data_IF_426083360784
#
_entry.id   IF_426083360784
#
_cell.length_a   1.000
_cell.length_b   1.000
_cell.length_c   1.000
_cell.angle_alpha   90.00
_cell.angle_beta   90.00
_cell.angle_gamma   90.00
#
_symmetry.space_group_name_H-M   'P 1'
#
loop_
_entity.id
_entity.type
_entity.pdbx_description
1 polymer ?
#
# COMPACT_ATOMS: atom_id res chain seq x y z
N UNK A 1 17.27 11.23 -8.25
CA UNK A 1 16.36 10.33 -8.70
C UNK A 1 15.34 10.16 -7.47
N UNK A 2 14.25 10.94 -7.22
CA UNK A 2 12.82 10.83 -6.66
C UNK A 2 12.27 9.67 -6.63
N UNK A 3 12.84 9.05 -5.70
CA UNK A 3 12.31 7.83 -5.06
C UNK A 3 10.40 7.79 -4.87
N UNK A 4 10.04 7.35 -6.21
CA UNK A 4 8.49 7.87 -5.20
C UNK A 4 7.85 6.16 -4.98
N UNK A 5 7.43 6.38 -3.82
CA UNK A 5 7.07 5.00 -2.92
C UNK A 5 6.29 4.29 -3.55
N UNK A 6 7.10 2.88 -3.60
CA UNK A 6 6.39 1.52 -4.32
C UNK A 6 4.65 1.67 -4.76
N UNK A 7 4.46 2.40 -5.61
CA UNK A 7 3.10 2.56 -6.15
C UNK A 7 2.64 1.03 -7.02
N UNK A 8 2.22 0.17 -6.71
CA UNK A 8 1.88 -0.98 -7.17
C UNK A 8 0.88 -0.91 -8.40
N UNK A 9 1.62 -0.59 -9.66
CA UNK A 9 0.76 -0.46 -10.95
C UNK A 9 -0.33 -1.20 -10.66
N UNK A 10 -0.97 -2.69 -10.15
CA UNK A 10 -2.09 -3.49 -9.94
C UNK A 10 -3.23 -2.71 -10.01
N UNK A 11 -2.95 -1.85 -8.78
CA UNK A 11 -3.91 -0.68 -8.14
C UNK A 11 -4.48 0.62 -9.51
N UNK A 12 -3.40 0.79 -10.20
CA UNK A 12 -3.82 1.89 -11.41
C UNK A 12 -4.79 1.16 -12.58
N UNK A 13 -4.17 -0.22 -13.04
CA UNK A 13 -4.84 -1.36 -13.67
C UNK A 13 -6.15 -1.40 -13.15
N UNK A 14 -6.35 -1.68 -12.12
CA UNK A 14 -8.16 -1.97 -11.31
C UNK A 14 -9.28 -0.94 -11.35
N UNK A 15 -8.53 0.33 -10.99
CA UNK A 15 -8.59 1.23 -11.01
C UNK A 15 -9.58 2.10 -11.85
N UNK A 16 -8.07 1.87 -13.48
CA UNK A 16 -8.75 2.07 -14.62
C UNK A 16 -9.62 1.13 -15.29
N UNK A 17 -9.87 -0.23 -14.92
CA UNK A 17 -11.03 -0.98 -15.04
C UNK A 17 -12.59 -0.14 -14.33
N UNK A 18 -12.18 0.29 -13.55
CA UNK A 18 -13.36 0.52 -12.69
C UNK A 18 -13.78 1.91 -13.87
N UNK A 19 -13.30 2.18 -14.48
CA UNK A 19 -13.56 3.43 -15.08
C UNK A 19 -13.90 2.87 -16.54
N UNK A 20 -13.54 1.29 -16.88
CA UNK A 20 -13.98 1.02 -18.03
C UNK A 20 -13.38 0.64 -19.10
N UNK A 21 -11.31 0.82 -18.66
CA UNK A 21 -10.28 1.12 -19.26
C UNK A 21 -10.17 -0.33 -19.38
N UNK A 22 -9.25 -0.98 -20.09
CA UNK A 22 -8.71 -2.55 -20.13
C UNK A 22 -7.18 -2.34 -20.78
N UNK A 23 -6.55 -1.52 -19.38
CA UNK A 23 -4.89 -1.39 -19.77
C UNK A 23 -4.25 -2.81 -18.53
N UNK A 24 -3.77 -3.34 -19.17
CA UNK A 24 -2.90 -4.97 -18.43
C UNK A 24 -1.99 -4.41 -17.70
N UNK A 25 -1.46 -4.71 -17.15
CA UNK A 25 0.02 -4.60 -16.63
C UNK A 25 0.22 -5.90 -16.11
N UNK A 26 1.58 -5.96 -16.97
CA UNK A 26 2.94 -6.79 -16.93
C UNK A 26 4.10 -6.59 -16.23
N UNK A 27 4.85 -7.70 -16.10
CA UNK A 27 5.87 -8.30 -15.06
C UNK A 27 7.24 -8.21 -15.90
N UNK A 28 8.16 -7.37 -16.37
CA UNK A 28 9.81 -7.41 -17.24
C UNK A 28 10.06 -8.93 -17.04
N UNK A 29 10.89 -9.22 -18.27
CA UNK A 29 11.37 -10.32 -17.91
C UNK A 29 11.97 -10.71 -16.70
N UNK A 30 13.12 -12.49 -16.59
CA UNK A 30 13.70 -12.45 -15.61
C UNK A 30 15.39 -11.02 -15.70
N UNK A 31 15.32 -11.18 -14.25
CA UNK A 31 16.36 -9.74 -13.83
C UNK A 31 15.41 -8.37 -13.89
N UNK A 32 14.24 -8.12 -14.28
CA UNK A 32 13.16 -6.98 -14.05
C UNK A 32 12.57 -6.98 -13.95
N UNK A 33 11.81 -8.18 -12.63
CA UNK A 33 10.80 -8.71 -12.49
C UNK A 33 10.21 -7.42 -11.55
N UNK A 34 10.90 -6.35 -10.77
CA UNK A 34 10.45 -5.50 -10.34
C UNK A 34 10.21 -4.70 -10.79
N UNK A 35 9.75 -4.43 -12.03
CA UNK A 35 9.51 -3.56 -13.09
C UNK A 35 8.50 -3.84 -13.62
N UNK A 36 7.37 -3.22 -13.38
CA UNK A 36 5.99 -3.62 -14.22
C UNK A 36 5.60 -2.23 -15.01
N UNK A 37 4.73 -2.87 -16.12
CA UNK A 37 4.65 -1.66 -17.33
C UNK A 37 3.07 -1.53 -17.42
N UNK A 38 2.61 -0.45 -17.92
CA UNK A 38 1.06 -0.60 -18.28
C UNK A 38 1.18 -0.75 -19.44
N UNK A 39 0.49 -1.73 -20.70
CA UNK A 39 -0.02 -1.75 -21.67
C UNK A 39 -0.96 -1.63 -22.61
N UNK A 40 -1.10 -0.31 -23.39
CA UNK A 40 -1.81 0.70 -23.63
C UNK A 40 -2.05 -0.14 -25.31
N UNK A 41 -3.03 -0.92 -26.11
CA UNK A 41 -3.21 -0.80 -27.34
C UNK A 41 -3.89 0.22 -27.82
N UNK A 42 -3.07 0.55 -29.03
CA UNK A 42 -3.98 1.80 -29.38
C UNK A 42 -4.35 0.91 -31.34
N UNK A 43 -5.61 1.29 -31.50
CA UNK A 43 -6.37 0.80 -33.06
C UNK A 43 -6.54 2.23 -33.48
N UNK A 44 -6.74 1.54 -35.14
CA UNK A 44 -7.40 2.65 -35.74
C UNK A 44 -8.43 3.61 -35.59
N UNK A 45 -9.24 2.96 -34.76
CA UNK A 45 -10.68 3.32 -34.23
C UNK A 45 -10.29 4.48 -33.18
N UNK A 46 -9.01 4.31 -32.48
CA UNK A 46 -8.93 5.26 -31.11
C UNK A 46 -8.81 6.60 -31.89
N UNK A 47 -9.56 7.79 -30.91
CA UNK A 47 -9.62 9.42 -31.66
C UNK A 47 -8.71 9.61 -30.62
N UNK A 48 -8.07 11.40 -30.75
CA UNK A 48 -7.38 11.97 -30.05
C UNK A 48 -8.03 12.14 -28.64
N UNK A 49 -9.54 12.39 -28.67
CA UNK A 49 -9.91 12.39 -28.11
C UNK A 49 -10.35 11.71 -27.05
N UNK A 50 -10.27 10.31 -27.22
CA UNK A 50 -10.01 9.11 -26.59
C UNK A 50 -9.19 9.12 -25.59
N UNK A 51 -7.84 9.21 -26.11
CA UNK A 51 -7.10 9.23 -25.66
C UNK A 51 -6.48 10.32 -24.62
N UNK A 52 -6.85 11.72 -25.06
CA UNK A 52 -6.61 12.76 -23.66
C UNK A 52 -7.58 11.68 -22.61
N UNK A 53 -8.74 11.50 -22.71
CA UNK A 53 -9.59 11.11 -21.47
C UNK A 53 -9.51 9.62 -20.86
N UNK A 54 -8.61 8.81 -21.81
CA UNK A 54 -7.28 7.40 -20.71
C UNK A 54 -6.45 8.73 -19.58
N UNK A 55 -5.69 9.69 -20.69
CA UNK A 55 -4.49 10.29 -19.91
C UNK A 55 -4.85 10.88 -18.75
N UNK A 56 -5.91 11.69 -18.82
CA UNK A 56 -6.64 12.09 -17.86
C UNK A 56 -7.27 11.49 -16.70
N UNK A 57 -7.83 10.52 -17.14
CA UNK A 57 -8.06 8.98 -15.83
C UNK A 57 -7.22 8.36 -15.85
N UNK A 58 -5.99 8.11 -16.42
CA UNK A 58 -4.46 7.90 -15.70
C UNK A 58 -4.11 8.63 -14.38
N UNK A 59 -3.88 10.10 -15.16
CA UNK A 59 -3.11 11.11 -14.24
C UNK A 59 -4.28 11.19 -12.41
N UNK A 60 -5.41 11.49 -12.94
CA UNK A 60 -7.01 11.08 -11.70
C UNK A 60 -5.87 10.29 -10.81
N UNK A 61 -6.31 8.75 -10.97
CA UNK A 61 -5.78 7.67 -10.73
C UNK A 61 -4.55 8.03 -9.99
N UNK A 62 -3.36 8.23 -10.43
CA UNK A 62 -2.30 8.22 -10.23
C UNK A 62 -2.07 9.25 -9.13
N UNK A 63 -2.98 10.37 -9.17
CA UNK A 63 -3.22 11.43 -7.77
C UNK A 63 -3.41 11.12 -6.70
N UNK A 64 -4.87 10.49 -6.75
CA UNK A 64 -5.62 9.64 -5.95
C UNK A 64 -4.54 8.52 -5.57
N UNK A 65 -4.34 7.65 -5.36
CA UNK A 65 -3.78 6.66 -4.87
C UNK A 65 -2.34 7.40 -4.24
N UNK A 66 -2.08 8.53 -4.76
CA UNK A 66 0.03 8.80 -4.67
C UNK A 66 -0.99 9.82 -2.88
N UNK A 67 -1.75 9.90 -2.88
CA UNK A 67 -2.70 11.03 -2.02
C UNK A 67 -3.16 9.72 -0.99
N UNK A 68 -3.40 8.80 -1.33
CA UNK A 68 -4.09 7.54 -0.28
C UNK A 68 -2.66 7.18 0.43
N UNK A 69 -1.98 6.77 -0.22
CA UNK A 69 -0.71 6.60 0.47
C UNK A 69 0.18 7.27 1.15
N UNK A 70 -0.02 8.70 0.90
CA UNK A 70 0.20 9.79 2.15
C UNK A 70 -0.12 9.80 2.95
N UNK A 71 -1.64 9.74 3.21
CA UNK A 71 -2.74 9.95 3.99
C UNK A 71 -2.38 8.50 5.20
N UNK A 72 -2.19 7.41 4.37
CA UNK A 72 -2.02 6.15 5.39
C UNK A 72 -0.49 6.18 5.77
N UNK A 73 0.44 6.96 5.19
CA UNK A 73 1.82 6.92 6.30
C UNK A 73 1.60 7.93 6.97
N UNK A 74 0.61 9.21 7.02
CA UNK A 74 0.53 10.47 7.95
C UNK A 74 -0.18 9.14 9.07
N UNK A 75 -0.85 8.55 9.38
CA UNK A 75 -2.01 7.98 10.28
C UNK A 75 -1.13 6.81 10.57
N UNK A 76 -0.25 5.82 10.13
CA UNK A 76 0.93 4.68 10.73
C UNK A 76 1.67 6.13 11.56
N UNK A 77 2.13 6.94 11.12
CA UNK A 77 2.89 7.49 11.71
C UNK A 77 2.54 8.03 13.57
N UNK A 78 1.11 8.79 13.60
CA UNK A 78 0.55 9.14 14.48
C UNK A 78 0.04 7.84 15.11
N UNK A 79 -0.17 6.68 14.63
CA UNK A 79 -0.43 5.72 15.75
C UNK A 79 0.68 5.15 16.22
N UNK A 80 1.53 4.71 15.31
CA UNK A 80 2.50 4.29 16.32
C UNK A 80 3.46 5.19 17.68
N UNK A 81 3.32 6.41 17.36
CA UNK A 81 3.61 7.20 18.17
C UNK A 81 2.45 7.33 19.41
N UNK A 82 1.72 6.82 18.89
CA UNK A 82 0.40 6.88 20.04
C UNK A 82 0.01 5.61 20.88
N UNK A 83 0.61 4.17 20.09
CA UNK A 83 0.61 3.04 20.58
C UNK A 83 2.30 2.94 21.44
N UNK A 84 3.40 3.90 21.35
CA UNK A 84 4.16 3.65 21.77
C UNK A 84 4.35 4.45 23.29
N UNK A 85 3.18 5.77 23.33
CA UNK A 85 2.73 6.51 24.52
C UNK A 85 1.68 5.19 25.38
N UNK A 86 0.82 4.46 25.05
CA UNK A 86 0.22 3.33 25.54
C UNK A 86 0.85 2.59 26.03
N UNK A 87 2.06 1.90 24.98
CA UNK A 87 2.84 0.81 25.48
C UNK A 87 3.33 1.30 27.21
N UNK A 88 4.17 2.51 26.76
CA UNK A 88 5.14 3.47 27.99
C UNK A 88 3.78 3.05 29.40
N UNK A 89 2.64 3.55 28.79
CA UNK A 89 1.77 3.53 30.24
C UNK A 89 1.63 2.19 30.99
N UNK A 90 1.01 1.43 29.90
CA UNK A 90 0.85 -0.36 29.81
C UNK A 90 1.67 -1.08 31.20
N UNK A 91 3.17 -0.37 30.14
CA UNK A 91 4.46 -0.97 30.84
C UNK A 91 5.01 -0.88 32.02
N UNK A 92 4.88 0.06 32.47
CA UNK A 92 4.56 0.76 33.79
C UNK A 92 3.82 0.28 34.74
N UNK A 93 2.46 -0.64 33.93
CA UNK A 93 1.50 -1.30 35.12
C UNK A 93 1.94 -2.71 35.13
N UNK A 94 2.50 -3.15 34.14
CA UNK A 94 2.48 -4.55 33.95
C UNK A 94 3.97 -4.89 34.62
N UNK A 95 4.63 -4.24 34.47
CA UNK A 95 6.18 -4.38 35.73
C UNK A 95 5.94 -4.47 36.88
N UNK A 96 4.55 -3.79 37.23
CA UNK A 96 4.28 -4.33 38.83
C UNK A 96 3.21 -5.70 39.41
N UNK A 97 2.43 -6.29 37.74
CA UNK A 97 2.05 -7.14 38.40
C UNK A 97 3.23 -8.48 37.87
N UNK A 98 4.24 -8.67 37.77
CA UNK A 98 4.66 -9.41 36.68
C UNK A 98 5.35 -9.81 38.70
N UNK A 99 5.66 -8.97 39.38
CA UNK A 99 6.20 -9.89 40.97
C UNK A 99 5.56 -10.38 41.74
N UNK A 100 3.89 -10.79 41.07
CA UNK A 100 2.97 -11.89 41.49
C UNK A 100 3.26 -12.64 40.98
N UNK A 101 3.89 -13.87 41.27
CA UNK A 101 3.91 -15.31 40.65
C UNK A 101 2.84 -15.53 39.37
N UNK A 102 3.73 -15.85 37.89
CA UNK A 102 3.16 -16.19 37.42
C UNK A 102 3.55 -17.91 37.55
N UNK A 103 1.93 -18.47 36.97
CA UNK A 103 2.78 -19.82 36.73
C UNK A 103 2.90 -19.77 35.10
N UNK A 104 4.10 -20.99 34.67
CA UNK A 104 4.80 -21.10 33.23
C UNK A 104 3.91 -21.50 32.19
N UNK A 105 3.45 -21.03 31.68
CA UNK A 105 1.97 -21.44 30.61
C UNK A 105 3.58 -21.28 28.85
N UNK A 106 3.50 -22.47 29.05
CA UNK A 106 4.13 -22.57 27.18
C UNK A 106 2.86 -22.31 26.33
N UNK A 107 3.32 -20.85 25.69
CA UNK A 107 2.11 -20.43 25.10
C UNK A 107 2.87 -19.71 23.63
N UNK A 108 3.29 -20.65 22.59
CA UNK A 108 3.75 -20.13 21.69
C UNK A 108 2.75 -19.01 21.06
N UNK A 109 3.70 -17.90 20.96
CA UNK A 109 2.37 -16.95 20.02
C UNK A 109 2.56 -17.40 18.84
N UNK A 110 1.01 -17.05 17.90
CA UNK A 110 0.47 -17.40 16.71
C UNK A 110 1.93 -17.16 15.78
N UNK A 111 2.12 -17.40 14.66
CA UNK A 111 3.23 -16.71 13.82
C UNK A 111 2.17 -16.22 12.75
N UNK A 112 3.12 -14.82 13.32
CA UNK A 112 2.64 -13.49 12.16
C UNK A 112 1.51 -12.84 11.59
N UNK A 113 0.68 -12.00 12.68
CA UNK A 113 -0.06 -11.04 11.63
C UNK A 113 1.36 -9.94 11.59
N UNK A 114 1.98 -9.85 10.49
CA UNK A 114 2.84 -8.55 9.85
C UNK A 114 1.70 -7.54 9.45
N UNK A 115 1.42 -6.60 10.16
CA UNK A 115 0.71 -5.47 10.07
C UNK A 115 1.54 -4.37 9.09
N UNK A 116 0.84 -4.53 8.34
CA UNK A 116 1.36 -3.75 6.99
C UNK A 116 1.07 -2.48 7.65
N UNK A 117 1.87 -1.88 8.19
CA UNK A 117 2.16 -0.52 8.37
C UNK A 117 3.85 0.03 8.30
#
# INVERSE_FOLDING_TARGET
>A
RQEYPEMEQGWVQTLLRAKGWIVPNYELPPNLEKVQILRVVVRENVTESLIEVLVQDLISITRHLMEQQRVARSVCKDTASATNMTNMLLTGHYVHQKNHGRPEGHGKPPKGYKGQC
#
